data_IF_409953272400
#
_entry.id   IF_409953272400
#
_cell.length_a   1.000
_cell.length_b   1.000
_cell.length_c   1.000
_cell.angle_alpha   90.00
_cell.angle_beta   90.00
_cell.angle_gamma   90.00
#
_symmetry.space_group_name_H-M   'P 1'
#
loop_
_entity.id
_entity.type
_entity.pdbx_description
1 polymer ?
#
# COMPACT_ATOMS: atom_id res chain seq x y z
N UNK A 1 -69.86 -12.42 -30.01
CA UNK A 1 -69.54 -13.92 -29.36
C UNK A 1 -67.85 -13.69 -29.52
N UNK A 2 -67.45 -14.21 -28.38
CA UNK A 2 -65.84 -13.26 -27.88
C UNK A 2 -64.60 -14.37 -28.61
N UNK A 3 -63.67 -13.33 -29.65
CA UNK A 3 -62.48 -14.04 -29.65
C UNK A 3 -61.94 -14.25 -28.96
N UNK A 4 -61.08 -15.35 -28.56
CA UNK A 4 -59.86 -16.51 -27.57
C UNK A 4 -58.61 -15.53 -28.12
N UNK A 5 -58.44 -14.61 -27.31
CA UNK A 5 -56.25 -14.18 -27.10
C UNK A 5 -56.18 -15.09 -26.00
N UNK A 6 -54.73 -15.52 -26.22
CA UNK A 6 -54.15 -16.22 -25.30
C UNK A 6 -53.00 -14.87 -24.04
N UNK A 7 -53.52 -14.52 -23.11
CA UNK A 7 -53.03 -13.99 -22.16
C UNK A 7 -51.42 -14.11 -22.01
N UNK A 8 -51.07 -12.98 -22.78
CA UNK A 8 -49.68 -13.53 -22.43
C UNK A 8 -49.05 -12.78 -21.31
N UNK A 9 -48.09 -13.04 -20.17
CA UNK A 9 -47.08 -12.59 -19.04
C UNK A 9 -47.35 -11.39 -18.95
N UNK A 10 -47.60 -10.75 -17.11
CA UNK A 10 -46.60 -10.01 -16.88
C UNK A 10 -46.87 -9.96 -15.40
N UNK A 11 -45.98 -10.71 -14.74
CA UNK A 11 -45.67 -10.78 -13.47
C UNK A 11 -43.97 -11.17 -13.47
N UNK A 12 -43.25 -10.28 -13.72
CA UNK A 12 -42.24 -10.11 -13.51
C UNK A 12 -42.15 -8.76 -12.22
N UNK A 13 -42.16 -9.87 -11.08
CA UNK A 13 -41.82 -9.12 -9.93
C UNK A 13 -40.13 -8.94 -9.74
N UNK A 14 -39.59 -7.73 -10.21
CA UNK A 14 -38.43 -7.09 -10.23
C UNK A 14 -38.46 -7.53 -8.70
N UNK A 15 -37.35 -8.64 -8.53
CA UNK A 15 -36.50 -8.80 -7.61
C UNK A 15 -35.71 -7.65 -7.63
N UNK A 16 -35.62 -6.74 -6.57
CA UNK A 16 -34.68 -5.39 -6.41
C UNK A 16 -33.72 -6.19 -5.78
N UNK A 17 -32.49 -6.56 -5.90
CA UNK A 17 -31.32 -7.49 -5.77
C UNK A 17 -31.07 -6.29 -4.92
N UNK A 18 -30.57 -6.33 -3.46
CA UNK A 18 -29.51 -5.06 -2.50
C UNK A 18 -28.27 -5.64 -3.32
N UNK A 19 -27.83 -4.62 -4.11
CA UNK A 19 -26.59 -4.54 -5.03
C UNK A 19 -25.19 -4.67 -3.59
N UNK A 20 -25.46 -4.12 -2.77
CA UNK A 20 -24.60 -4.25 -1.68
C UNK A 20 -24.07 -5.55 -1.08
N UNK A 21 -25.20 -6.55 -1.04
CA UNK A 21 -25.10 -7.44 -0.98
C UNK A 21 -24.76 -8.56 -1.97
N UNK A 22 -24.78 -8.36 -2.95
CA UNK A 22 -24.29 -8.98 -4.24
C UNK A 22 -22.62 -8.51 -4.40
N UNK A 23 -22.56 -7.06 -4.11
CA UNK A 23 -21.18 -6.78 -3.76
C UNK A 23 -20.08 -7.21 -2.59
N UNK A 24 -20.92 -7.75 -1.52
CA UNK A 24 -20.01 -8.62 -0.29
C UNK A 24 -19.95 -10.14 -0.50
N UNK A 25 -21.11 -10.45 -2.05
CA UNK A 25 -20.88 -12.17 -1.94
C UNK A 25 -19.66 -12.01 -3.20
N UNK A 26 -19.41 -11.37 -3.88
CA UNK A 26 -18.32 -11.34 -4.77
C UNK A 26 -17.03 -10.28 -4.02
N UNK A 27 -17.30 -9.98 -3.21
CA UNK A 27 -16.07 -9.91 -2.33
C UNK A 27 -15.58 -10.79 -1.46
N UNK A 28 -16.22 -11.83 -0.77
CA UNK A 28 -16.06 -12.68 -0.16
C UNK A 28 -15.07 -13.74 -0.69
N UNK A 29 -15.90 -14.12 -2.40
CA UNK A 29 -15.48 -15.10 -3.09
C UNK A 29 -13.97 -14.93 -4.18
N UNK A 30 -13.72 -13.26 -3.89
CA UNK A 30 -12.24 -12.64 -4.25
C UNK A 30 -11.45 -13.11 -3.11
N UNK A 31 -12.00 -12.96 -1.64
CA UNK A 31 -11.21 -13.24 -0.84
C UNK A 31 -10.42 -14.28 -0.61
N UNK A 32 -11.46 -15.44 -0.99
CA UNK A 32 -10.90 -16.73 -0.89
C UNK A 32 -10.38 -17.07 -2.38
N UNK A 33 -10.60 -16.50 -3.50
CA UNK A 33 -9.86 -17.13 -4.68
C UNK A 33 -7.93 -16.44 -4.62
N UNK A 34 -7.91 -15.52 -4.01
CA UNK A 34 -7.02 -14.67 -3.88
C UNK A 34 -6.04 -15.33 -2.75
N UNK A 35 -7.11 -15.97 -1.22
CA UNK A 35 -5.97 -16.83 -0.35
C UNK A 35 -5.64 -18.06 -0.87
N UNK A 36 -6.09 -18.42 -1.75
CA UNK A 36 -5.86 -19.92 -2.52
C UNK A 36 -4.88 -19.65 -4.28
N UNK A 37 -4.61 -18.32 -4.23
CA UNK A 37 -3.79 -17.80 -5.42
C UNK A 37 -4.18 -18.11 -6.90
N UNK A 38 -5.71 -18.14 -6.70
CA UNK A 38 -6.79 -17.96 -8.33
C UNK A 38 -7.28 -16.89 -8.16
N UNK A 39 -6.91 -16.57 -9.46
CA UNK A 39 -6.61 -15.44 -10.32
C UNK A 39 -7.75 -15.64 -12.08
N UNK A 40 -7.82 -17.11 -11.95
CA UNK A 40 -8.58 -17.81 -13.44
C UNK A 40 -9.28 -18.81 -12.63
N UNK A 41 -10.70 -18.55 -12.92
CA UNK A 41 -11.72 -19.91 -12.11
C UNK A 41 -12.85 -20.64 -13.40
N UNK A 42 -13.14 -21.49 -12.89
CA UNK A 42 -13.82 -22.07 -13.82
C UNK A 42 -15.60 -22.07 -13.34
N UNK A 43 -16.43 -22.04 -14.14
CA UNK A 43 -18.13 -21.93 -13.93
C UNK A 43 -18.33 -23.01 -12.75
N UNK A 44 -17.77 -24.03 -12.71
CA UNK A 44 -17.79 -24.92 -11.57
C UNK A 44 -17.39 -24.41 -10.27
N UNK A 45 -16.04 -23.84 -10.12
CA UNK A 45 -15.56 -22.88 -9.28
C UNK A 45 -16.35 -21.97 -8.53
N UNK A 46 -16.94 -21.37 -9.67
CA UNK A 46 -18.50 -19.99 -9.06
C UNK A 46 -19.62 -20.42 -8.62
N UNK A 47 -20.25 -21.64 -9.03
CA UNK A 47 -21.71 -22.05 -8.76
C UNK A 47 -21.35 -22.98 -7.26
N UNK A 48 -20.14 -23.71 -6.77
CA UNK A 48 -20.09 -24.24 -5.74
C UNK A 48 -19.62 -23.40 -4.84
N UNK A 49 -18.84 -22.19 -4.82
CA UNK A 49 -18.29 -21.39 -3.64
C UNK A 49 -19.71 -21.29 -2.62
N UNK A 50 -19.54 -21.37 -1.49
CA UNK A 50 -20.60 -21.50 -0.55
C UNK A 50 -21.46 -20.42 -0.63
N UNK A 51 -20.56 -18.81 -1.06
CA UNK A 51 -21.38 -17.96 -0.90
C UNK A 51 -22.70 -17.59 -1.96
N UNK A 52 -22.32 -18.52 -3.17
CA UNK A 52 -22.78 -18.29 -4.31
C UNK A 52 -24.00 -19.64 -4.25
N UNK A 53 -23.74 -20.70 -3.72
CA UNK A 53 -23.99 -21.87 -3.86
C UNK A 53 -25.89 -22.05 -3.24
N UNK A 54 -26.23 -21.58 -2.35
CA UNK A 54 -27.12 -21.23 -1.56
C UNK A 54 -28.39 -20.86 -2.45
N UNK A 55 -27.55 -19.62 -3.43
CA UNK A 55 -28.37 -18.56 -3.81
C UNK A 55 -28.75 -19.20 -5.28
N UNK A 56 -27.92 -20.49 -5.57
CA UNK A 56 -28.60 -20.78 -7.16
C UNK A 56 -29.36 -22.00 -6.65
N UNK A 57 -29.19 -22.52 -5.72
CA UNK A 57 -30.22 -23.95 -5.13
C UNK A 57 -31.85 -23.52 -5.05
N UNK A 58 -32.00 -22.30 -4.59
CA UNK A 58 -33.09 -21.22 -4.62
C UNK A 58 -33.46 -20.70 -5.22
N UNK A 59 -33.25 -20.75 -6.72
CA UNK A 59 -33.06 -20.26 -7.83
C UNK A 59 -33.39 -18.47 -7.72
N UNK A 60 -32.50 -17.82 -6.57
CA UNK A 60 -32.87 -16.70 -6.36
C UNK A 60 -31.73 -15.83 -7.24
N UNK A 61 -30.86 -16.51 -7.79
CA UNK A 61 -29.58 -15.57 -8.94
C UNK A 61 -29.47 -16.77 -10.19
N UNK A 62 -29.83 -16.44 -11.24
CA UNK A 62 -29.63 -17.37 -12.68
C UNK A 62 -28.17 -16.83 -13.11
N UNK A 63 -27.18 -17.53 -13.77
CA UNK A 63 -26.17 -17.49 -14.42
C UNK A 63 -25.61 -16.34 -15.20
N UNK A 64 -27.18 -16.23 -15.95
CA UNK A 64 -27.08 -15.03 -16.97
C UNK A 64 -27.01 -13.37 -16.27
N UNK A 65 -27.43 -13.08 -14.92
CA UNK A 65 -27.86 -12.40 -13.86
C UNK A 65 -26.81 -12.26 -13.51
N UNK A 66 -25.80 -13.11 -12.55
CA UNK A 66 -24.64 -13.10 -12.16
C UNK A 66 -23.36 -12.49 -13.11
N UNK A 67 -23.43 -13.02 -14.47
CA UNK A 67 -22.41 -12.58 -15.28
C UNK A 67 -22.89 -11.19 -15.96
N UNK A 68 -24.31 -10.66 -15.78
CA UNK A 68 -24.62 -9.31 -16.09
C UNK A 68 -24.03 -8.14 -15.21
N UNK A 69 -23.68 -8.07 -13.97
CA UNK A 69 -22.57 -7.61 -13.39
C UNK A 69 -21.21 -7.32 -13.33
N UNK A 70 -20.69 -6.16 -14.02
CA UNK A 70 -19.57 -6.03 -14.07
C UNK A 70 -17.83 -6.47 -13.34
N UNK A 71 -18.72 -7.72 -12.71
CA UNK A 71 -17.24 -7.96 -11.54
C UNK A 71 -16.27 -9.19 -12.16
N UNK A 72 -17.26 -9.98 -12.84
CA UNK A 72 -16.67 -10.86 -13.56
C UNK A 72 -16.37 -11.08 -15.54
N UNK A 73 -15.35 -11.47 -15.92
CA UNK A 73 -15.90 -11.25 -17.46
C UNK A 73 -15.38 -12.71 -17.90
N UNK A 74 -16.07 -13.50 -18.52
CA UNK A 74 -15.68 -14.30 -19.44
C UNK A 74 -14.57 -14.50 -20.27
N UNK A 75 -13.76 -15.55 -20.28
CA UNK A 75 -12.71 -15.35 -21.00
C UNK A 75 -12.34 -17.48 -21.90
N UNK A 76 -13.43 -17.32 -22.69
CA UNK A 76 -13.53 -18.23 -22.79
C UNK A 76 -13.64 -19.33 -22.26
N UNK A 77 -13.70 -20.37 -21.77
CA UNK A 77 -14.16 -21.64 -20.74
C UNK A 77 -14.11 -20.72 -19.50
N UNK A 78 -13.12 -20.30 -18.98
CA UNK A 78 -12.52 -19.51 -18.05
C UNK A 78 -13.16 -18.12 -17.61
N UNK A 79 -12.69 -17.80 -16.46
CA UNK A 79 -13.68 -16.13 -15.47
C UNK A 79 -12.25 -16.17 -14.43
N UNK A 80 -12.38 -14.48 -14.93
CA UNK A 80 -11.64 -13.96 -13.79
C UNK A 80 -12.37 -12.68 -13.91
N UNK A 81 -12.07 -11.92 -12.56
CA UNK A 81 -12.24 -10.44 -12.37
C UNK A 81 -12.07 -9.20 -13.43
N UNK A 82 -12.54 -8.10 -13.53
CA UNK A 82 -12.68 -7.38 -14.80
C UNK A 82 -10.54 -7.27 -14.54
N UNK A 83 -10.23 -7.08 -13.73
CA UNK A 83 -8.45 -6.93 -13.58
C UNK A 83 -8.08 -7.43 -12.16
N UNK A 84 -6.93 -8.13 -12.29
CA UNK A 84 -6.09 -8.46 -10.84
C UNK A 84 -6.44 -7.79 -9.77
N UNK A 85 -6.37 -6.24 -9.84
CA UNK A 85 -6.48 -5.31 -8.95
C UNK A 85 -7.90 -5.12 -8.26
N UNK A 86 -8.91 -5.07 -9.30
CA UNK A 86 -10.32 -5.32 -8.93
C UNK A 86 -10.50 -6.06 -8.15
N UNK A 87 -9.90 -7.70 -8.21
CA UNK A 87 -10.15 -8.64 -7.50
C UNK A 87 -9.77 -8.33 -6.06
N UNK A 88 -8.62 -7.62 -6.00
CA UNK A 88 -7.65 -7.29 -4.79
C UNK A 88 -8.47 -6.83 -3.77
N UNK A 89 -8.76 -5.75 -4.45
CA UNK A 89 -9.73 -4.64 -3.90
C UNK A 89 -10.87 -5.06 -3.71
N UNK A 90 -11.42 -6.11 -3.96
CA UNK A 90 -12.84 -7.09 -3.67
C UNK A 90 -12.71 -8.24 -2.46
N UNK A 91 -11.05 -8.28 -2.45
CA UNK A 91 -10.75 -9.66 -1.15
C UNK A 91 -10.78 -8.57 0.44
N UNK A 92 -9.91 -7.50 -0.02
CA UNK A 92 -9.55 -6.52 1.07
C UNK A 92 -10.81 -5.64 1.18
N UNK A 93 -12.21 -5.81 0.36
CA UNK A 93 -13.07 -5.09 1.07
C UNK A 93 -13.79 -6.11 2.23
N UNK A 94 -13.82 -7.15 1.82
CA UNK A 94 -14.19 -8.41 2.62
C UNK A 94 -13.72 -8.38 3.86
N UNK A 95 -12.64 -8.75 3.84
CA UNK A 95 -11.34 -8.79 4.67
C UNK A 95 -11.56 -7.35 5.81
N UNK A 96 -11.63 -6.38 5.05
CA UNK A 96 -11.86 -5.17 5.96
C UNK A 96 -13.50 -5.32 6.92
N UNK A 97 -14.32 -5.86 6.11
CA UNK A 97 -15.87 -5.74 6.95
C UNK A 97 -15.94 -7.21 7.81
N UNK A 98 -15.13 -8.31 7.70
CA UNK A 98 -14.83 -8.89 8.84
C UNK A 98 -14.22 -9.09 10.08
N UNK A 99 -13.07 -7.75 9.82
CA UNK A 99 -12.44 -6.92 10.76
C UNK A 99 -13.52 -5.99 12.19
N UNK A 100 -14.22 -5.27 11.24
CA UNK A 100 -14.69 -4.03 12.45
C UNK A 100 -15.58 -5.31 12.98
N UNK A 101 -16.54 -6.23 12.52
CA UNK A 101 -17.64 -7.61 13.75
C UNK A 101 -16.74 -8.33 14.82
N UNK A 102 -15.01 -7.85 14.98
CA UNK A 102 -14.62 -8.07 16.07
C UNK A 102 -13.44 -9.12 16.37
N UNK A 103 -12.76 -8.59 15.43
CA UNK A 103 -10.48 -8.92 15.64
C UNK A 103 -9.70 -7.36 15.30
N UNK A 104 -9.49 -7.02 16.15
CA UNK A 104 -8.26 -6.00 16.18
C UNK A 104 -7.09 -6.88 15.73
N UNK A 105 -6.50 -6.51 14.10
CA UNK A 105 -5.90 -6.93 13.79
C UNK A 105 -4.13 -6.19 13.73
N UNK A 106 -3.46 -6.59 14.18
CA UNK A 106 -1.88 -5.82 14.05
C UNK A 106 -1.71 -5.27 12.88
N UNK A 107 -1.52 -4.00 12.87
CA UNK A 107 -0.56 -3.74 11.41
C UNK A 107 0.34 -4.58 10.66
N UNK A 108 1.25 -5.34 11.47
CA UNK A 108 2.40 -6.50 10.61
C UNK A 108 1.37 -7.49 9.72
N UNK A 109 0.18 -7.69 10.12
CA UNK A 109 -0.32 -8.47 9.25
C UNK A 109 -1.25 -8.46 8.31
N UNK A 110 -1.39 -6.96 8.18
CA UNK A 110 -1.94 -6.50 6.69
C UNK A 110 -0.70 -6.41 5.95
N UNK A 111 0.38 -5.42 6.36
CA UNK A 111 1.76 -5.29 5.83
C UNK A 111 2.42 -7.11 5.62
N UNK A 112 2.10 -8.11 6.13
CA UNK A 112 2.27 -9.17 5.43
C UNK A 112 1.63 -10.08 4.57
N UNK A 113 1.36 -9.01 3.55
CA UNK A 113 0.77 -9.40 1.99
C UNK A 113 2.13 -10.11 1.54
N UNK A 114 3.02 -10.81 2.00
CA UNK A 114 3.92 -11.63 1.60
C UNK A 114 3.43 -12.35 0.44
N UNK A 115 3.49 -12.87 -0.92
CA UNK A 115 3.15 -13.64 -1.87
C UNK A 115 2.36 -12.91 -3.12
N UNK A 116 1.05 -13.37 -3.42
CA UNK A 116 0.63 -12.68 -4.53
C UNK A 116 0.41 -11.15 -4.36
N UNK A 117 0.59 -10.54 -3.36
CA UNK A 117 -0.16 -8.85 -3.32
C UNK A 117 1.42 -8.03 -3.34
N UNK A 118 2.05 -8.32 -3.06
CA UNK A 118 3.69 -7.66 -2.61
C UNK A 118 3.78 -6.70 -4.22
N UNK A 119 3.26 -7.10 -5.47
CA UNK A 119 3.60 -6.86 -6.54
C UNK A 119 2.75 -5.69 -6.85
N UNK A 120 1.65 -5.75 -6.16
CA UNK A 120 -0.06 -5.25 -6.45
C UNK A 120 -0.54 -4.06 -5.04
N UNK A 121 -0.18 -4.10 -4.12
CA UNK A 121 0.10 -3.55 -3.45
C UNK A 121 -0.26 -1.82 -3.22
N UNK A 122 0.58 -0.98 -3.93
CA UNK A 122 0.12 -0.03 -4.88
C UNK A 122 -1.13 0.50 -5.15
N UNK A 123 -1.11 -0.68 -6.44
CA UNK A 123 -2.46 -0.25 -7.01
C UNK A 123 -4.09 -0.98 -6.49
N UNK A 124 -3.82 -1.38 -4.90
CA UNK A 124 -5.06 -1.93 -4.20
C UNK A 124 -5.14 -0.36 -3.71
N UNK A 125 -4.45 0.05 -2.79
CA UNK A 125 -4.55 1.14 -2.06
C UNK A 125 -4.92 2.50 -2.91
N UNK A 126 -4.22 2.90 -4.52
CA UNK A 126 -4.99 3.64 -5.48
C UNK A 126 -6.47 3.50 -6.02
N UNK A 127 -6.71 1.99 -5.90
CA UNK A 127 -8.17 1.43 -5.98
C UNK A 127 -9.16 1.66 -4.96
N UNK A 128 -8.80 1.63 -3.48
CA UNK A 128 -9.23 1.70 -2.24
C UNK A 128 -9.28 3.01 -1.97
N UNK A 129 -8.46 4.13 -2.43
CA UNK A 129 -8.63 5.95 -2.47
C UNK A 129 -9.75 6.23 -3.45
N UNK A 130 -10.14 5.49 -4.66
CA UNK A 130 -11.09 5.66 -5.77
C UNK A 130 -12.27 5.24 -5.31
N UNK A 131 -12.26 4.63 -4.97
CA UNK A 131 -13.80 3.61 -4.50
C UNK A 131 -14.31 3.66 -3.54
N UNK A 132 -13.27 3.90 -2.24
CA UNK A 132 -14.29 3.89 -1.03
C UNK A 132 -13.02 4.63 -0.33
N UNK A 133 -12.92 5.63 -0.21
CA UNK A 133 -11.98 6.45 0.45
C UNK A 133 -12.42 6.65 1.69
N UNK A 134 -13.40 7.19 2.26
CA UNK A 134 -13.47 7.49 3.58
C UNK A 134 -13.29 6.17 4.51
N UNK A 135 -13.97 5.20 4.02
CA UNK A 135 -13.74 3.87 4.62
C UNK A 135 -12.09 3.27 4.80
N UNK A 136 -11.57 3.60 3.93
CA UNK A 136 -9.88 3.41 3.38
C UNK A 136 -9.49 3.86 4.07
N UNK A 137 -9.61 5.73 4.53
CA UNK A 137 -8.93 6.30 5.14
C UNK A 137 -8.98 6.21 6.79
N UNK A 138 -10.65 6.25 7.04
CA UNK A 138 -10.94 5.85 8.72
C UNK A 138 -10.64 4.74 9.12
N UNK A 139 -10.14 3.25 8.51
CA UNK A 139 -9.96 2.02 9.12
C UNK A 139 -8.63 1.86 8.58
N UNK A 140 -8.04 2.29 7.48
CA UNK A 140 -6.74 1.70 6.77
C UNK A 140 -5.35 2.47 7.33
N UNK A 141 -5.68 4.19 6.14
CA UNK A 141 -4.29 4.70 6.23
C UNK A 141 -3.78 5.42 7.13
N UNK A 142 -4.94 6.60 8.15
CA UNK A 142 -4.92 7.15 9.29
C UNK A 142 -4.30 6.23 10.10
N UNK A 143 -4.93 4.79 10.73
CA UNK A 143 -4.45 4.29 11.72
C UNK A 143 -2.73 4.10 11.85
N UNK A 144 -2.44 3.57 10.37
CA UNK A 144 -0.97 3.61 9.84
C UNK A 144 -0.31 5.04 10.30
N UNK A 145 -0.84 6.14 9.68
CA UNK A 145 -0.06 7.26 9.82
C UNK A 145 -0.13 7.22 11.17
N UNK A 146 -0.97 7.33 12.17
CA UNK A 146 -0.93 7.91 13.42
C UNK A 146 -0.07 7.02 14.04
N UNK A 147 -0.08 5.81 13.95
CA UNK A 147 1.08 4.51 14.55
C UNK A 147 2.32 4.81 14.42
N UNK A 148 2.99 5.40 13.35
CA UNK A 148 4.27 6.31 13.14
C UNK A 148 4.35 7.40 13.83
N UNK A 149 3.44 8.48 13.80
CA UNK A 149 3.30 9.64 14.10
C UNK A 149 3.40 9.32 15.98
N UNK A 150 2.74 8.69 16.42
CA UNK A 150 2.76 8.51 17.91
C UNK A 150 4.53 7.34 18.21
N UNK A 151 5.05 6.80 17.40
CA UNK A 151 6.33 6.08 17.80
C UNK A 151 7.47 6.84 17.40
N UNK A 152 7.30 8.16 16.78
CA UNK A 152 8.32 8.83 16.64
C UNK A 152 8.74 10.36 17.82
N UNK A 153 9.95 10.04 18.42
CA UNK A 153 9.84 11.15 19.30
C UNK A 153 10.20 12.57 18.51
N UNK A 154 9.38 13.17 18.27
CA UNK A 154 9.50 14.78 17.88
C UNK A 154 9.93 15.50 18.65
N UNK A 155 10.55 15.51 19.84
CA UNK A 155 11.52 16.75 20.76
C UNK A 155 12.21 17.68 20.16
N UNK A 156 13.10 17.16 19.34
CA UNK A 156 13.82 17.77 18.15
C UNK A 156 14.62 17.21 16.85
N UNK A 157 15.06 17.80 15.94
CA UNK A 157 15.43 17.12 14.70
C UNK A 157 16.29 16.15 15.14
N UNK A 158 17.08 16.11 15.57
CA UNK A 158 18.27 15.09 15.49
C UNK A 158 17.55 13.94 16.71
N UNK A 159 17.16 13.80 17.61
CA UNK A 159 15.90 12.98 18.38
C UNK A 159 15.03 12.27 17.15
N UNK A 160 13.91 13.03 16.22
CA UNK A 160 13.02 12.94 15.66
C UNK A 160 13.74 12.16 14.45
N UNK A 161 15.04 11.80 14.21
CA UNK A 161 15.73 11.48 13.28
C UNK A 161 16.34 9.98 13.84
N UNK A 162 16.77 10.17 14.70
CA UNK A 162 17.11 8.56 15.29
C UNK A 162 15.60 7.50 15.41
N UNK A 163 14.56 7.88 15.94
CA UNK A 163 13.65 7.52 16.07
C UNK A 163 12.96 7.52 14.95
N UNK A 164 13.04 7.71 13.90
CA UNK A 164 12.09 7.64 12.69
C UNK A 164 13.25 6.68 12.21
N UNK A 165 14.28 6.20 11.60
CA UNK A 165 15.29 5.35 11.20
C UNK A 165 15.21 3.87 12.22
N UNK A 166 15.21 3.95 13.02
CA UNK A 166 14.73 2.92 14.59
C UNK A 166 13.31 2.40 13.93
N UNK A 167 11.90 3.45 14.00
CA UNK A 167 10.60 2.96 13.53
C UNK A 167 10.23 2.16 12.40
N UNK A 168 11.14 2.75 11.15
CA UNK A 168 11.22 2.54 10.09
C UNK A 168 12.03 0.91 9.53
N UNK A 169 12.70 0.43 10.81
CA UNK A 169 13.60 -0.39 11.03
C UNK A 169 14.79 -0.55 9.20
N UNK A 170 14.94 1.07 9.11
CA UNK A 170 16.05 1.09 7.90
C UNK A 170 17.46 0.50 8.21
N UNK A 171 16.96 0.08 6.37
CA UNK A 171 18.48 -0.74 6.24
C UNK A 171 19.11 -0.35 4.72
N UNK A 172 20.18 0.73 4.97
CA UNK A 172 20.40 1.15 3.66
C UNK A 172 21.92 0.09 3.14
N UNK A 173 21.72 0.12 2.00
CA UNK A 173 23.06 -0.32 1.42
C UNK A 173 23.64 0.70 0.86
N UNK A 174 25.46 0.54 0.56
CA UNK A 174 25.83 1.87 0.44
C UNK A 174 27.76 0.49 -1.19
N UNK A 175 27.40 1.27 -1.74
CA UNK A 175 28.43 1.11 -2.65
C UNK A 175 29.74 2.26 -2.62
N UNK A 176 30.89 1.33 -1.87
CA UNK A 176 31.79 2.46 -1.06
C UNK A 176 33.24 1.87 -1.53
N UNK A 177 34.39 2.56 -2.27
CA UNK A 177 35.84 2.47 -3.08
C UNK A 177 36.24 2.05 -1.38
N UNK A 178 37.30 1.59 -1.36
CA UNK A 178 38.37 1.80 -0.04
C UNK A 178 39.39 3.06 -0.61
N UNK A 179 39.71 2.96 -1.86
CA UNK A 179 40.39 4.16 -2.22
C UNK A 179 39.70 5.38 -1.98
N UNK A 180 38.47 5.46 -2.00
CA UNK A 180 38.23 7.02 -1.92
C UNK A 180 36.94 7.59 -0.90
N UNK A 181 36.34 6.08 -0.15
CA UNK A 181 35.96 6.31 0.74
C UNK A 181 34.29 7.05 0.68
N UNK A 182 34.35 6.95 -0.58
CA UNK A 182 32.52 8.13 -1.30
C UNK A 182 31.68 7.13 -1.27
N UNK A 183 30.66 6.82 -0.74
CA UNK A 183 29.66 6.11 -0.85
C UNK A 183 28.65 6.95 -2.07
N UNK A 184 28.26 5.90 -3.31
CA UNK A 184 27.93 5.68 -4.52
C UNK A 184 26.50 5.94 -4.36
N UNK A 185 25.74 6.06 -5.23
CA UNK A 185 24.05 5.41 -4.81
C UNK A 185 24.16 4.46 -5.10
N UNK A 186 23.09 3.62 -3.88
CA UNK A 186 22.71 2.35 -3.88
C UNK A 186 21.43 2.32 -4.65
N UNK A 187 20.69 0.98 -4.93
CA UNK A 187 19.82 1.10 -5.25
C UNK A 187 18.64 0.10 -4.08
N UNK A 188 17.80 1.30 -3.27
CA UNK A 188 17.13 0.33 -2.41
C UNK A 188 17.26 0.51 -0.98
N UNK A 189 16.37 1.52 -0.33
CA UNK A 189 16.67 1.85 1.01
C UNK A 189 14.93 0.85 1.32
N UNK A 190 15.37 -0.21 2.46
CA UNK A 190 14.28 -0.70 3.51
C UNK A 190 14.12 -1.95 2.44
N UNK A 191 13.93 -2.95 3.43
CA UNK A 191 13.48 -4.69 3.35
C UNK A 191 12.06 -5.10 4.79
N UNK A 192 11.35 -3.75 4.15
CA UNK A 192 10.45 -3.60 5.70
C UNK A 192 9.41 -2.54 5.44
N UNK A 193 8.07 -2.89 4.94
CA UNK A 193 6.49 -2.97 4.79
C UNK A 193 6.23 -1.35 5.61
N UNK A 194 6.99 -0.29 5.85
CA UNK A 194 6.34 1.04 6.31
C UNK A 194 6.58 2.03 5.41
N UNK A 195 7.01 1.60 4.45
CA UNK A 195 7.35 2.64 2.96
C UNK A 195 6.19 2.81 1.79
N UNK A 196 5.62 2.03 1.82
CA UNK A 196 4.37 2.16 0.91
C UNK A 196 3.50 3.25 1.30
N UNK A 197 3.25 3.03 2.86
CA UNK A 197 2.20 4.32 3.54
C UNK A 197 2.62 5.39 3.23
N UNK A 198 3.94 5.85 3.61
CA UNK A 198 4.71 7.11 3.56
C UNK A 198 4.74 7.50 1.65
N UNK A 199 5.12 6.46 1.16
CA UNK A 199 5.55 6.61 -0.70
C UNK A 199 3.93 7.04 -0.84
N UNK A 200 2.92 6.22 -0.71
CA UNK A 200 1.24 6.47 -1.18
C UNK A 200 1.19 7.98 -0.76
N UNK A 201 1.71 8.25 0.36
CA UNK A 201 1.23 9.93 0.71
C UNK A 201 2.32 10.85 0.08
N UNK A 202 3.08 10.95 -0.93
CA UNK A 202 4.51 11.21 -1.00
C UNK A 202 6.00 11.78 -0.58
N UNK A 203 6.02 10.93 0.54
CA UNK A 203 7.29 11.08 1.31
C UNK A 203 8.48 9.64 1.00
N UNK A 204 9.12 9.67 -0.07
CA UNK A 204 9.61 8.31 -0.52
C UNK A 204 10.98 8.57 0.48
N UNK A 205 11.20 7.74 0.89
CA UNK A 205 12.08 7.57 1.33
C UNK A 205 13.78 7.24 0.68
N UNK A 206 13.67 7.45 -0.26
CA UNK A 206 14.73 7.81 -1.35
C UNK A 206 15.64 8.72 -1.18
N UNK A 207 14.57 10.13 -1.14
CA UNK A 207 15.49 10.81 -0.58
C UNK A 207 16.33 10.93 -0.14
N UNK A 208 16.29 9.74 1.44
CA UNK A 208 17.54 9.69 2.23
C UNK A 208 18.67 9.23 1.75
N UNK A 209 18.43 8.22 0.73
CA UNK A 209 19.84 8.13 -0.29
C UNK A 209 20.21 9.15 -1.20
N UNK A 210 19.41 9.89 -1.44
CA UNK A 210 19.91 11.25 -2.27
C UNK A 210 20.99 12.17 -1.19
N UNK A 211 20.34 12.50 -0.34
CA UNK A 211 20.89 13.48 1.03
C UNK A 211 22.58 12.34 1.11
N UNK A 212 22.72 11.12 0.92
CA UNK A 212 24.01 10.61 1.48
C UNK A 212 24.68 10.36 0.00
N UNK A 213 24.22 10.54 -1.00
CA UNK A 213 25.06 10.19 -2.20
C UNK A 213 26.12 11.29 -2.48
N UNK A 214 26.94 10.62 -3.07
CA UNK A 214 28.35 11.81 -3.56
C UNK A 214 27.09 11.46 -5.40
N UNK A 215 26.60 12.97 -5.52
CA UNK A 215 26.60 13.32 -7.11
C UNK A 215 28.00 14.32 -7.24
N UNK A 216 28.15 13.84 -8.67
CA UNK A 216 29.25 14.50 -9.28
C UNK A 216 29.44 15.93 -9.22
N UNK A 217 28.30 16.53 -8.73
CA UNK A 217 28.18 18.11 -8.85
C UNK A 217 27.34 18.89 -7.09
N UNK A 218 28.72 19.01 -6.50
CA UNK A 218 28.18 19.13 -4.80
C UNK A 218 28.99 20.01 -4.26
N UNK A 219 28.71 20.85 -3.22
CA UNK A 219 29.22 21.61 -2.05
C UNK A 219 30.57 20.80 -1.60
N UNK A 220 31.77 21.14 -1.83
CA UNK A 220 32.63 21.25 -0.79
C UNK A 220 32.25 20.54 0.86
N UNK A 221 31.38 20.98 1.62
CA UNK A 221 30.95 20.91 2.60
C UNK A 221 30.73 19.92 2.87
N UNK A 222 28.93 19.42 1.92
CA UNK A 222 28.61 18.20 1.44
C UNK A 222 29.70 17.05 1.65
N UNK A 223 30.81 17.08 0.52
CA UNK A 223 32.18 16.21 0.26
C UNK A 223 32.45 15.79 1.03
N UNK A 224 33.08 16.89 2.47
CA UNK A 224 33.48 16.51 3.62
C UNK A 224 32.83 15.68 4.35
N UNK A 225 31.92 15.85 4.49
CA UNK A 225 30.80 14.82 5.30
C UNK A 225 30.24 13.34 4.79
N UNK A 226 30.09 13.50 3.45
CA UNK A 226 30.41 11.82 2.83
C UNK A 226 31.76 11.29 2.98
N UNK A 227 32.76 11.35 3.26
CA UNK A 227 33.76 11.20 3.47
C UNK A 227 33.91 10.60 5.15
N UNK A 228 33.06 11.62 5.85
CA UNK A 228 33.38 10.96 6.78
C UNK A 228 31.89 10.07 7.32
N UNK A 229 31.27 9.74 6.53
CA UNK A 229 29.81 8.98 6.59
C UNK A 229 30.44 7.65 6.06
N UNK A 230 31.50 7.69 4.56
CA UNK A 230 31.97 6.19 4.28
C UNK A 230 33.10 5.73 5.11
N UNK A 231 33.95 6.85 5.70
CA UNK A 231 34.88 5.69 6.92
C UNK A 231 33.95 5.70 7.73
N UNK A 232 32.82 6.03 8.46
CA UNK A 232 32.48 5.27 9.59
C UNK A 232 31.56 4.19 8.97
N UNK A 233 30.98 3.93 7.89
CA UNK A 233 30.45 2.79 7.40
C UNK A 233 31.36 1.58 7.37
N UNK A 234 32.69 2.16 6.97
CA UNK A 234 33.64 0.85 6.78
C UNK A 234 34.28 0.58 7.86
N UNK A 235 34.42 1.80 9.13
CA UNK A 235 34.75 1.03 10.39
C UNK A 235 33.67 0.18 11.27
N UNK A 236 32.14 0.54 11.02
CA UNK A 236 31.50 -0.14 11.44
C UNK A 236 31.52 -1.78 10.83
N UNK A 237 32.47 -2.26 10.14
CA UNK A 237 32.79 -3.78 9.80
C UNK A 237 31.55 -3.92 9.10
N UNK A 238 30.45 -3.57 8.59
CA UNK A 238 29.53 -3.82 7.88
C UNK A 238 29.56 -4.38 6.30
N UNK A 239 29.96 -5.52 6.18
CA UNK A 239 30.34 -5.85 5.13
C UNK A 239 28.77 -6.38 4.07
N UNK A 240 28.76 -5.95 3.08
CA UNK A 240 27.54 -6.76 2.27
C UNK A 240 28.16 -8.15 1.41
N UNK A 241 27.09 -8.12 0.28
CA UNK A 241 27.31 -9.30 -0.26
C UNK A 241 28.73 -9.53 -1.53
N UNK A 242 28.98 -8.39 -2.11
CA UNK A 242 30.16 -7.36 -2.57
C UNK A 242 30.99 -7.28 -2.21
N UNK A 243 32.50 -7.40 -3.02
CA UNK A 243 32.92 -6.43 -2.84
C UNK A 243 33.24 -4.62 -2.72
N UNK A 244 33.30 -4.11 -1.89
CA UNK A 244 32.69 -3.02 -1.68
C UNK A 244 31.35 -2.69 -1.51
N UNK A 245 30.62 -3.47 -1.01
CA UNK A 245 29.68 -2.83 -0.66
C UNK A 245 29.58 -3.13 1.01
N UNK A 246 28.76 -2.62 1.42
CA UNK A 246 28.49 -1.80 2.86
C UNK A 246 26.63 -2.24 3.22
N UNK A 247 26.66 -2.81 4.23
CA UNK A 247 25.28 -2.19 4.73
C UNK A 247 25.08 -1.63 6.16
N UNK A 248 24.45 -0.75 6.59
CA UNK A 248 24.52 0.55 7.10
C UNK A 248 22.99 0.44 8.07
N UNK A 249 22.48 -0.49 8.87
CA UNK A 249 21.78 -1.07 10.17
C UNK A 249 21.50 0.51 10.84
N UNK A 250 20.32 1.03 10.26
CA UNK A 250 19.93 1.96 11.37
C UNK A 250 19.18 1.89 12.78
N UNK A 251 18.64 0.45 13.00
CA UNK A 251 18.10 -0.03 14.27
C UNK A 251 19.61 0.21 15.11
N UNK A 252 20.36 -0.60 14.53
CA UNK A 252 21.69 -0.54 15.40
C UNK A 252 22.50 0.81 15.76
N UNK A 253 22.40 1.55 14.75
CA UNK A 253 23.63 2.55 14.80
C UNK A 253 22.89 4.07 14.46
N UNK A 254 21.18 4.03 14.58
CA UNK A 254 20.67 5.15 14.24
C UNK A 254 20.64 6.13 15.27
N UNK A 255 20.96 5.73 16.71
CA UNK A 255 21.23 6.54 18.09
C UNK A 255 22.85 7.46 18.13
N UNK A 256 23.87 6.44 17.37
CA UNK A 256 25.39 7.09 17.08
C UNK A 256 25.32 8.70 16.87
N UNK A 257 25.99 9.25 17.72
CA UNK A 257 25.93 10.64 18.29
C UNK A 257 27.20 10.91 16.66
N UNK A 258 28.01 10.77 16.27
CA UNK A 258 28.48 10.39 14.73
C UNK A 258 27.99 10.64 13.99
N UNK A 259 27.35 9.38 13.82
CA UNK A 259 26.62 9.33 12.85
C UNK A 259 25.32 10.59 12.67
N UNK A 260 24.51 10.86 14.04
CA UNK A 260 23.36 11.74 13.61
C UNK A 260 24.00 13.00 13.66
N UNK A 261 25.58 13.28 13.48
CA UNK A 261 26.36 14.69 13.19
C UNK A 261 26.17 14.49 12.04
N UNK A 262 26.58 13.67 11.02
CA UNK A 262 26.61 13.61 9.60
C UNK A 262 25.64 14.04 9.32
N UNK A 263 24.71 13.08 9.72
CA UNK A 263 23.00 13.04 8.87
C UNK A 263 22.24 14.47 8.92
N UNK A 264 23.05 14.70 9.99
CA UNK A 264 22.38 16.39 10.29
C UNK A 264 22.87 17.58 9.27
N UNK A 265 23.82 17.15 9.13
CA UNK A 265 25.05 17.95 8.48
C UNK A 265 24.66 18.12 6.56
N UNK A 266 24.23 16.37 6.78
CA UNK A 266 24.11 16.22 5.16
C UNK A 266 22.36 16.60 4.87
N UNK A 267 21.67 17.02 5.94
CA UNK A 267 20.29 17.67 6.09
C UNK A 267 19.30 16.68 5.63
N UNK A 268 19.34 15.05 6.22
CA UNK A 268 18.46 14.07 6.56
C UNK A 268 17.53 14.64 7.80
N UNK A 269 18.11 15.03 8.84
CA UNK A 269 17.24 15.21 9.86
C UNK A 269 16.34 16.40 9.57
N UNK A 270 16.62 17.24 8.78
CA UNK A 270 15.82 18.17 8.49
C UNK A 270 14.86 18.06 7.44
N UNK A 271 15.13 17.14 6.48
CA UNK A 271 13.90 16.08 5.54
C UNK A 271 13.07 15.38 6.37
N UNK A 272 13.76 14.63 7.45
CA UNK A 272 12.87 13.70 8.59
C UNK A 272 11.78 14.48 9.28
N UNK A 273 12.05 15.66 9.56
CA UNK A 273 11.57 16.50 10.56
C UNK A 273 10.48 16.99 9.86
N UNK A 274 10.80 17.45 8.02
CA UNK A 274 9.47 18.55 7.31
C UNK A 274 8.53 17.34 7.13
N UNK A 275 9.14 15.70 7.08
CA UNK A 275 8.10 14.62 6.37
C UNK A 275 7.30 14.38 7.61
N UNK A 276 7.74 14.69 9.07
CA UNK A 276 6.90 14.33 10.46
C UNK A 276 6.20 14.88 10.13
N UNK A 277 6.24 16.33 10.14
CA UNK A 277 4.88 17.31 10.04
C UNK A 277 4.17 17.39 9.38
N UNK A 278 4.00 16.92 7.47
CA UNK A 278 3.18 16.78 7.02
C UNK A 278 2.75 15.64 7.36
N UNK A 279 3.05 14.40 7.44
CA UNK A 279 2.27 13.06 7.91
C UNK A 279 1.22 13.73 9.34
N UNK A 280 1.82 14.52 9.95
CA UNK A 280 1.27 14.75 11.24
C UNK A 280 -0.22 15.43 10.44
N UNK A 281 -0.15 16.92 9.38
CA UNK A 281 -0.49 17.70 9.15
C UNK A 281 -2.08 16.47 8.39
N UNK A 282 -1.68 15.80 7.43
CA UNK A 282 -2.08 14.89 6.71
C UNK A 282 -3.10 14.16 7.94
N UNK A 283 -2.77 13.59 8.60
CA UNK A 283 -3.66 13.05 9.83
C UNK A 283 -4.66 13.92 10.24
N UNK A 284 -4.04 14.65 11.15
CA UNK A 284 -5.21 15.71 11.52
C UNK A 284 -6.27 16.16 10.48
N UNK A 285 -5.59 17.22 9.45
CA UNK A 285 -6.93 16.97 8.22
C UNK A 285 -7.78 16.17 7.59
N UNK A 286 -7.19 15.04 7.67
CA UNK A 286 -8.16 13.48 7.53
C UNK A 286 -9.33 13.82 8.17
N UNK A 287 -8.70 13.61 9.51
CA UNK A 287 -9.49 13.38 11.15
C UNK A 287 -10.28 14.59 10.92
N UNK A 288 -10.41 15.76 10.37
CA UNK A 288 -11.30 16.86 10.28
C UNK A 288 -12.05 17.05 9.38
N UNK A 289 -12.08 16.07 8.20
CA UNK A 289 -12.88 16.29 7.07
C UNK A 289 -13.19 15.06 7.32
N UNK A 290 -13.63 14.23 8.06
CA UNK A 290 -14.09 13.18 8.51
C UNK A 290 -13.41 11.60 7.57
N UNK A 291 -11.94 11.93 7.16
CA UNK A 291 -11.88 10.71 6.56
C UNK A 291 -12.06 11.01 4.97
N UNK A 292 -13.02 11.99 4.69
CA UNK A 292 -13.24 12.17 3.43
C UNK A 292 -11.82 12.81 2.00
N UNK A 293 -11.02 13.62 2.47
CA UNK A 293 -9.64 13.99 2.29
C UNK A 293 -8.90 13.11 1.53
N UNK A 294 -8.56 12.97 0.43
CA UNK A 294 -7.80 13.00 -0.81
C UNK A 294 -5.93 12.72 -0.17
N UNK A 295 -5.38 11.91 0.04
CA UNK A 295 -3.83 12.12 0.44
C UNK A 295 -3.18 11.25 -0.18
N UNK A 296 -3.26 10.58 -1.30
CA UNK A 296 -2.40 9.97 -2.28
C UNK A 296 -1.39 11.32 -3.18
N UNK A 297 -0.47 10.74 -3.50
CA UNK A 297 0.49 11.82 -3.74
C UNK A 297 0.38 11.75 -5.70
N UNK A 298 -0.53 10.72 -5.97
CA UNK A 298 -1.34 10.73 -7.66
C UNK A 298 -2.42 11.42 -7.85
N UNK A 299 -3.01 12.58 -6.78
CA UNK A 299 -3.88 12.82 -6.95
C UNK A 299 -4.28 13.90 -8.18
N UNK A 300 -3.14 14.19 -9.01
CA UNK A 300 -3.08 14.99 -9.99
C UNK A 300 -1.93 14.26 -11.28
N UNK A 301 -1.91 13.24 -11.29
CA UNK A 301 -1.28 11.93 -12.24
C UNK A 301 -2.24 11.29 -12.95
N UNK A 302 -2.40 12.10 -14.44
CA UNK A 302 -4.01 10.94 -15.27
C UNK A 302 -3.15 9.91 -16.16
N UNK A 303 -2.28 9.44 -15.74
CA UNK A 303 -1.19 8.40 -16.17
C UNK A 303 -1.98 6.80 -15.30
N UNK A 304 -2.07 7.06 -13.73
CA UNK A 304 -1.91 6.31 -12.86
C UNK A 304 -3.89 6.70 -12.36
N UNK A 305 -4.15 7.80 -12.75
CA UNK A 305 -5.96 7.72 -12.43
C UNK A 305 -6.82 7.31 -13.86
N UNK A 306 -6.28 5.99 -14.23
CA UNK A 306 -7.37 5.83 -15.48
C UNK A 306 -8.89 5.30 -15.42
N UNK A 307 -8.73 5.72 -14.08
CA UNK A 307 -10.30 5.12 -13.61
C UNK A 307 -10.88 6.34 -13.15
N UNK A 308 -10.19 7.62 -12.82
CA UNK A 308 -11.65 8.82 -12.36
C UNK A 308 -11.45 9.75 -13.76
N UNK A 309 -11.27 9.64 -15.10
CA UNK A 309 -11.99 10.64 -16.46
C UNK A 309 -13.24 10.36 -16.07
N UNK A 310 -14.01 10.92 -15.62
CA UNK A 310 -15.62 11.51 -15.26
C UNK A 310 -15.30 12.73 -15.52
N UNK A 311 -15.39 13.31 -16.74
CA UNK A 311 -16.11 14.68 -17.03
C UNK A 311 -17.66 13.93 -16.66
#
# INVERSE_FOLDING_TARGET
>A
MKSLLPQYRKSTTSIVFDIDHIVDMFSEFANDMMANGQVIFSEHTIKNHSVFKHKWNEEEIDWSEMLSFPFIVQRGKWYEFQTLAFQAYLSLKHFLKQKEEGNTVFYTDFLKLRGAFLNIEHDIWLLCSELDLQHFNQSYLIPILKKYVNAVDATNPRTLCASTLRVLELTLNFRISEDTYFPDASGSCCDGLVSTALEFIGHDLLDIELHMNCSEVGDESKRSKLLCLGQLIIQADSLGYNKDEYVLDLVEHGSNPELLEILEALGVCEFLWRSYYQVLRLVEKAVSNNYTSRLDSYSEDPKVRRFVTTD
#
